data_IF_996745167094
#
_entry.id   IF_996745167094
#
_cell.length_a   1.000
_cell.length_b   1.000
_cell.length_c   1.000
_cell.angle_alpha   90.00
_cell.angle_beta   90.00
_cell.angle_gamma   90.00
#
_symmetry.space_group_name_H-M   'P 1'
#
loop_
_entity.id
_entity.type
_entity.pdbx_description
1 polymer ?
#
# COMPACT_ATOMS: atom_id res chain seq x y z
N UNK A 1 26.71 14.49 -4.21
CA UNK A 1 25.37 15.53 -4.44
C UNK A 1 24.27 15.09 -3.93
N UNK A 2 23.70 15.57 -2.70
CA UNK A 2 22.42 15.37 -2.04
C UNK A 2 21.26 15.34 -3.06
N UNK A 3 20.56 14.72 -3.45
CA UNK A 3 19.76 15.12 -4.08
C UNK A 3 17.72 14.61 -3.53
N UNK A 4 17.43 16.40 -3.32
CA UNK A 4 16.37 16.44 -2.54
C UNK A 4 15.21 15.47 -3.42
N UNK A 5 14.29 14.72 -3.29
CA UNK A 5 13.29 14.29 -3.92
C UNK A 5 12.08 15.43 -3.37
N UNK A 6 11.48 16.29 -3.93
CA UNK A 6 10.13 16.90 -3.92
C UNK A 6 8.99 15.73 -4.09
N UNK A 7 8.01 15.74 -3.30
CA UNK A 7 6.81 15.13 -3.61
C UNK A 7 5.64 15.74 -4.82
N UNK A 8 5.06 14.55 -5.35
CA UNK A 8 3.95 15.37 -6.51
C UNK A 8 3.40 16.59 -6.19
N UNK A 9 3.30 17.95 -6.49
CA UNK A 9 1.86 18.42 -5.48
C UNK A 9 0.62 17.98 -5.52
N UNK A 10 0.16 18.07 -4.35
CA UNK A 10 -1.88 17.80 -4.18
C UNK A 10 -2.36 18.55 -4.05
N UNK A 11 -3.71 18.07 -4.19
CA UNK A 11 -4.74 19.50 -3.65
C UNK A 11 -5.22 18.84 -2.40
N UNK A 12 -5.20 19.44 -1.53
CA UNK A 12 -5.86 19.37 -0.28
C UNK A 12 -7.14 19.90 0.02
N UNK A 13 -7.86 19.21 0.56
CA UNK A 13 -9.35 19.40 1.08
C UNK A 13 -9.71 18.98 2.09
N UNK A 14 -10.91 19.43 2.78
CA UNK A 14 -11.70 18.82 3.56
C UNK A 14 -12.86 17.63 3.81
N UNK A 15 -12.50 16.49 4.05
CA UNK A 15 -13.14 15.62 3.88
C UNK A 15 -14.41 16.13 4.03
N UNK A 16 -15.75 15.32 3.19
CA UNK A 16 -17.30 14.93 3.40
C UNK A 16 -17.34 14.97 4.88
N UNK A 17 -16.59 13.97 5.56
CA UNK A 17 -17.27 14.02 6.92
C UNK A 17 -16.74 15.32 8.07
N UNK A 18 -16.20 16.37 7.21
CA UNK A 18 -15.52 17.49 8.25
C UNK A 18 -14.88 16.86 9.68
N UNK A 19 -14.24 15.88 9.48
CA UNK A 19 -13.06 15.57 10.30
C UNK A 19 -11.73 15.45 9.75
N UNK A 20 -11.62 15.53 8.86
CA UNK A 20 -10.18 15.45 8.37
C UNK A 20 -9.86 16.13 7.01
N UNK A 21 -8.54 15.98 6.43
CA UNK A 21 -8.22 16.65 5.03
C UNK A 21 -8.27 15.18 4.35
N UNK A 22 -8.36 15.56 3.34
CA UNK A 22 -7.62 14.66 2.20
C UNK A 22 -7.19 15.14 1.44
N UNK A 23 -5.78 14.64 0.99
CA UNK A 23 -4.61 14.70 0.12
C UNK A 23 -4.91 13.85 -1.00
N UNK A 24 -4.62 14.14 -2.51
CA UNK A 24 -5.11 13.87 -3.65
C UNK A 24 -3.75 14.31 -4.42
N UNK A 25 -3.28 13.75 -5.56
CA UNK A 25 -2.32 14.12 -6.31
C UNK A 25 -2.91 14.89 -7.05
N UNK A 26 -2.44 16.56 -7.58
CA UNK A 26 -3.11 16.98 -8.93
C UNK A 26 -3.36 16.40 -9.94
N UNK A 27 -4.38 16.66 -10.92
CA UNK A 27 -4.96 16.24 -11.92
C UNK A 27 -4.20 16.21 -12.78
N UNK A 28 -2.99 17.34 -13.19
CA UNK A 28 -2.24 17.35 -13.59
C UNK A 28 -0.99 16.03 -14.33
N UNK A 29 -0.66 15.16 -13.19
CA UNK A 29 -0.33 13.86 -12.90
C UNK A 29 -0.94 12.77 -14.21
N UNK A 30 -1.78 13.10 -14.07
CA UNK A 30 -2.88 11.75 -15.24
C UNK A 30 -2.46 12.34 -16.35
N UNK A 31 -1.95 13.28 -16.93
CA UNK A 31 -1.54 13.68 -18.23
C UNK A 31 -0.12 12.71 -18.44
N UNK A 32 0.27 12.19 -17.65
CA UNK A 32 1.76 11.45 -17.58
C UNK A 32 1.47 9.99 -18.10
N UNK A 33 -0.26 9.68 -17.46
CA UNK A 33 -0.36 8.05 -17.97
C UNK A 33 -0.14 7.85 -19.45
N UNK A 34 0.11 6.44 -19.62
CA UNK A 34 0.40 5.82 -20.70
C UNK A 34 0.16 3.78 -20.44
N UNK A 35 -0.09 3.64 -21.77
CA UNK A 35 -0.41 1.98 -22.15
C UNK A 35 -1.02 1.58 -20.71
N UNK A 36 -2.36 1.97 -20.26
CA UNK A 36 -3.46 2.13 -19.15
C UNK A 36 -3.69 0.70 -19.60
N UNK A 37 -3.29 0.09 -18.05
CA UNK A 37 -3.94 -1.61 -17.99
C UNK A 37 -5.02 -2.10 -17.54
N UNK A 38 -6.02 -2.35 -17.48
CA UNK A 38 -7.02 -2.46 -16.82
C UNK A 38 -7.00 -3.89 -16.29
N UNK A 39 -7.82 -4.24 -15.03
CA UNK A 39 -8.01 -5.39 -14.34
C UNK A 39 -9.55 -5.92 -13.92
N UNK A 40 -10.16 -7.09 -14.65
CA UNK A 40 -11.16 -6.85 -14.18
C UNK A 40 -11.44 -7.24 -12.51
N UNK A 41 -12.35 -7.38 -12.10
CA UNK A 41 -12.36 -7.74 -10.65
C UNK A 41 -12.59 -9.00 -10.99
N UNK A 42 -11.67 -9.55 -9.59
CA UNK A 42 -11.02 -10.67 -8.79
C UNK A 42 -11.18 -11.37 -7.87
N UNK A 43 -11.17 -12.11 -7.47
CA UNK A 43 -11.62 -12.29 -5.93
C UNK A 43 -10.45 -12.93 -5.84
N UNK A 44 -9.39 -12.33 -4.33
CA UNK A 44 -7.95 -12.73 -4.06
C UNK A 44 -9.03 -13.64 -2.98
N UNK A 45 -8.20 -15.20 -3.04
CA UNK A 45 -8.18 -16.19 -2.11
C UNK A 45 -7.39 -15.62 -1.12
N UNK A 46 -7.79 -16.21 0.32
CA UNK A 46 -6.93 -15.95 0.98
C UNK A 46 -5.73 -16.84 1.26
N UNK A 47 -4.52 -17.20 2.27
CA UNK A 47 -3.72 -18.36 1.77
C UNK A 47 -2.42 -17.53 1.27
N UNK A 48 -2.01 -16.34 0.76
CA UNK A 48 -0.93 -15.59 0.30
C UNK A 48 -0.87 -15.58 -1.04
N UNK A 49 -2.16 -15.31 -1.66
CA UNK A 49 -2.33 -15.13 -3.60
C UNK A 49 -1.38 -14.15 -3.93
N UNK A 50 -0.55 -14.31 -4.78
CA UNK A 50 -0.19 -13.52 -5.32
C UNK A 50 -0.38 -13.36 -7.01
N UNK A 51 -0.99 -11.96 -7.59
CA UNK A 51 -1.65 -11.71 -8.96
C UNK A 51 -0.21 -10.44 -9.33
N UNK A 52 0.79 -11.04 -10.23
CA UNK A 52 1.16 -10.02 -11.11
C UNK A 52 0.65 -9.40 -12.06
N UNK A 53 0.88 -8.09 -11.95
CA UNK A 53 0.02 -6.91 -13.15
C UNK A 53 1.89 -7.36 -14.26
N UNK A 54 1.38 -7.52 -15.39
CA UNK A 54 2.39 -7.58 -16.71
C UNK A 54 1.50 -5.98 -17.52
N UNK A 55 2.43 -5.96 -18.15
CA UNK A 55 2.44 -4.57 -19.48
C UNK A 55 2.29 -3.16 -18.64
N UNK A 56 2.79 -3.01 -17.57
CA UNK A 56 3.75 -1.88 -16.76
C UNK A 56 4.75 -1.73 -16.42
N UNK A 57 5.46 -0.51 -16.63
CA UNK A 57 6.84 -0.20 -16.25
C UNK A 57 7.16 -0.38 -14.85
N UNK A 58 7.62 -1.31 -14.14
CA UNK A 58 7.09 -1.66 -12.40
C UNK A 58 7.92 -0.44 -11.81
N UNK A 59 8.66 0.34 -12.54
CA UNK A 59 9.87 1.32 -12.07
C UNK A 59 9.04 2.55 -11.57
N UNK A 60 7.78 2.88 -12.68
CA UNK A 60 7.19 4.04 -13.25
C UNK A 60 5.92 3.94 -13.24
N UNK A 61 5.01 4.23 -12.21
CA UNK A 61 3.34 3.70 -12.45
C UNK A 61 2.86 4.83 -11.72
N UNK A 62 1.78 4.53 -12.42
CA UNK A 62 0.10 5.01 -11.26
C UNK A 62 -0.95 4.19 -11.48
N UNK A 63 -0.56 3.50 -10.26
CA UNK A 63 -1.66 1.96 -9.53
C UNK A 63 -2.96 2.57 -8.74
N UNK A 64 -3.73 2.49 -9.49
CA UNK A 64 -4.87 2.45 -8.78
C UNK A 64 -5.95 1.18 -8.66
N UNK A 65 -6.12 0.83 -7.19
CA UNK A 65 -6.85 -0.59 -6.59
C UNK A 65 -7.86 -0.02 -5.85
N UNK A 66 -9.36 -0.84 -6.00
CA UNK A 66 -9.85 -0.77 -4.92
C UNK A 66 -10.49 -1.95 -4.94
N UNK A 67 -10.71 -2.44 -3.60
CA UNK A 67 -10.84 -3.46 -2.26
C UNK A 67 -12.16 -3.38 -2.07
N UNK A 68 -12.94 -4.03 -1.85
CA UNK A 68 -14.65 -5.16 -1.70
C UNK A 68 -14.10 -6.05 -0.77
N UNK A 69 -14.77 -5.71 0.93
CA UNK A 69 -14.19 -6.49 1.86
C UNK A 69 -15.95 -7.21 2.07
N UNK A 70 -16.36 -8.20 1.67
CA UNK A 70 -17.63 -9.30 1.78
C UNK A 70 -18.28 -8.92 3.55
N UNK A 71 -18.56 -9.68 3.54
CA UNK A 71 -19.69 -9.60 5.08
C UNK A 71 -18.84 -10.29 6.25
N UNK A 72 -17.80 -10.90 5.84
CA UNK A 72 -16.01 -11.10 6.94
C UNK A 72 -15.16 -10.43 7.84
N UNK A 73 -16.38 -9.60 7.81
CA UNK A 73 -15.45 -8.23 8.97
C UNK A 73 -15.54 -9.21 10.22
N UNK A 74 -16.29 -10.11 10.47
CA UNK A 74 -16.71 -10.71 11.56
C UNK A 74 -15.08 -11.62 12.18
N UNK A 75 -14.23 -11.85 10.84
CA UNK A 75 -12.95 -12.58 10.75
C UNK A 75 -12.17 -11.80 10.92
N UNK A 76 -12.25 -9.95 11.30
CA UNK A 76 -11.13 -9.58 11.39
C UNK A 76 -10.60 -9.49 12.92
N UNK A 77 -9.20 -9.44 13.02
CA UNK A 77 -8.58 -9.51 14.46
C UNK A 77 -9.46 -8.29 15.44
N UNK A 78 -9.40 -8.79 16.83
CA UNK A 78 -9.58 -8.04 17.71
C UNK A 78 -8.84 -7.18 18.16
N UNK A 79 -8.82 -5.87 18.21
CA UNK A 79 -7.64 -5.19 19.18
C UNK A 79 -8.23 -4.80 20.33
N UNK A 80 -7.82 -5.27 21.47
CA UNK A 80 -8.15 -5.22 22.62
C UNK A 80 -7.71 -3.79 23.16
N UNK A 81 -6.61 -3.05 22.69
CA UNK A 81 -6.09 -1.74 23.82
C UNK A 81 -5.62 -0.88 22.31
N UNK A 82 -5.71 0.45 22.61
CA UNK A 82 -5.33 1.17 21.25
C UNK A 82 -3.80 0.99 21.56
N UNK A 83 -3.19 0.73 19.87
CA UNK A 83 -2.07 0.73 19.60
C UNK A 83 -1.58 1.39 18.78
N UNK A 84 -0.24 2.09 18.40
CA UNK A 84 0.30 2.93 17.35
C UNK A 84 0.76 1.97 16.22
N UNK A 85 -0.42 2.85 15.36
CA UNK A 85 -0.19 2.08 13.96
C UNK A 85 1.28 1.89 13.19
N UNK A 86 2.29 2.49 13.50
CA UNK A 86 3.46 2.33 12.82
C UNK A 86 4.01 0.55 13.42
N UNK A 87 3.89 0.48 14.98
CA UNK A 87 3.86 -0.82 15.47
C UNK A 87 3.41 -1.71 14.81
N UNK A 88 1.82 -1.51 14.60
CA UNK A 88 1.00 -2.44 14.21
C UNK A 88 1.39 -2.81 12.91
N UNK A 89 1.83 -1.71 12.26
CA UNK A 89 2.32 -1.81 10.96
C UNK A 89 3.71 -2.96 10.68
N UNK A 90 4.32 -2.38 11.99
CA UNK A 90 6.06 -3.15 12.11
C UNK A 90 5.58 -4.77 12.41
N UNK A 91 4.85 -4.88 13.25
CA UNK A 91 4.53 -5.89 13.82
C UNK A 91 4.29 -7.11 12.16
N UNK A 92 4.91 -8.16 12.44
CA UNK A 92 4.86 -9.19 11.23
C UNK A 92 3.14 -8.90 10.20
N UNK A 93 3.43 -8.94 8.90
CA UNK A 93 2.42 -8.94 8.20
C UNK A 93 2.08 -10.48 8.08
N UNK A 94 2.99 -11.09 9.20
CA UNK A 94 3.03 -13.28 8.84
C UNK A 94 1.82 -13.21 10.33
N UNK A 95 1.88 -12.20 10.88
CA UNK A 95 0.57 -12.83 11.87
C UNK A 95 -0.64 -12.85 11.19
N UNK A 96 -1.58 -14.05 12.11
CA UNK A 96 -2.90 -14.48 10.89
C UNK A 96 -3.85 -13.64 11.45
N UNK A 97 -3.72 -12.23 10.70
CA UNK A 97 -4.60 -11.32 10.84
C UNK A 97 -6.06 -12.00 9.97
N UNK A 98 -7.02 -11.86 10.46
CA UNK A 98 -7.99 -12.74 9.76
C UNK A 98 -8.53 -11.76 8.42
N UNK A 99 -8.63 -10.44 8.29
CA UNK A 99 -8.81 -9.49 7.79
C UNK A 99 -8.11 -8.67 6.93
N UNK A 100 -6.62 -9.11 5.99
CA UNK A 100 -5.31 -8.78 5.74
C UNK A 100 -3.96 -9.11 6.46
N UNK A 101 -2.77 -9.36 6.26
CA UNK A 101 -2.68 -7.59 4.88
C UNK A 101 -3.42 -8.02 3.11
N UNK A 102 -4.02 -7.21 2.78
CA UNK A 102 -4.20 -7.07 1.06
C UNK A 102 -3.62 -5.74 0.60
N UNK A 103 -3.10 -5.58 -0.12
CA UNK A 103 -2.89 -4.56 -1.13
C UNK A 103 -1.78 -4.58 -2.40
N UNK A 104 -0.57 -3.99 -2.71
CA UNK A 104 0.05 -4.08 -3.78
C UNK A 104 1.67 -4.24 -3.28
N UNK A 105 2.21 -5.28 -3.28
CA UNK A 105 3.85 -5.55 -3.41
C UNK A 105 4.18 -4.39 -4.51
N UNK A 106 5.27 -3.52 -4.42
CA UNK A 106 5.88 -2.17 -5.40
C UNK A 106 7.59 -2.55 -5.06
N UNK A 107 8.09 -2.46 -6.46
CA UNK A 107 9.58 -2.43 -6.30
C UNK A 107 9.99 -4.02 -5.96
N UNK A 108 8.93 -4.92 -6.26
CA UNK A 108 8.83 -6.46 -6.38
C UNK A 108 10.26 -7.00 -7.01
N UNK A 109 11.56 -7.57 -6.55
CA UNK A 109 12.69 -8.57 -7.15
C UNK A 109 11.77 -9.51 -7.40
N UNK A 110 12.42 -10.04 -8.40
CA UNK A 110 12.64 -12.03 -9.20
C UNK A 110 12.19 -13.21 -7.73
N UNK A 111 11.26 -13.63 -7.21
CA UNK A 111 11.22 -14.14 -5.87
C UNK A 111 11.08 -13.98 -5.12
N UNK A 112 10.78 -12.39 -4.90
CA UNK A 112 9.90 -11.03 -3.56
C UNK A 112 11.35 -11.69 -2.68
N UNK A 113 12.30 -11.40 -3.49
CA UNK A 113 14.06 -11.04 -2.36
C UNK A 113 13.54 -9.80 -1.63
N UNK A 114 13.35 -9.20 -2.68
CA UNK A 114 13.43 -7.62 -2.70
C UNK A 114 11.64 -7.00 -2.25
N UNK A 115 10.92 -6.18 -2.03
CA UNK A 115 9.79 -5.43 -2.15
C UNK A 115 9.66 -4.31 -1.16
N UNK A 116 8.64 -3.42 -1.11
CA UNK A 116 7.59 -2.34 -0.35
C UNK A 116 6.58 -3.17 -0.80
N UNK A 117 5.93 -3.01 0.42
CA UNK A 117 4.29 -3.91 0.68
C UNK A 117 3.63 -2.33 1.06
N UNK A 118 2.43 -2.15 0.72
CA UNK A 118 1.37 -1.35 0.66
C UNK A 118 0.24 -1.80 0.94
N UNK A 119 -0.12 -1.68 1.90
CA UNK A 119 -1.28 -2.50 2.36
C UNK A 119 -2.68 -2.53 3.48
N UNK A 120 -3.50 -2.98 3.19
CA UNK A 120 -4.45 -2.57 4.17
C UNK A 120 -4.40 -3.83 5.56
N UNK A 121 -5.38 -3.44 6.54
CA UNK A 121 -5.22 -4.74 7.67
C UNK A 121 -6.67 -4.15 8.25
N UNK A 122 -7.53 -4.74 8.59
CA UNK A 122 -8.85 -4.72 9.10
C UNK A 122 -8.87 -5.18 10.42
N UNK A 123 -9.40 -4.15 11.67
CA UNK A 123 -9.41 -4.76 13.20
C UNK A 123 -10.73 -4.53 13.31
N UNK A 124 -10.52 -5.38 14.84
CA UNK A 124 -12.35 -4.94 15.22
C UNK A 124 -11.58 -3.77 16.58
N UNK A 125 -11.82 -3.06 16.76
CA UNK A 125 -11.81 -2.21 18.01
C UNK A 125 -13.31 -1.30 18.48
N UNK A 126 -13.32 -1.88 19.96
CA UNK A 126 -14.69 -1.61 20.55
C UNK A 126 -15.74 -2.03 19.44
N UNK A 127 -15.94 -3.62 19.32
CA UNK A 127 -16.66 -3.90 18.31
C UNK A 127 -16.67 -2.78 16.94
N UNK A 128 -16.49 -2.42 16.52
CA UNK A 128 -16.29 -1.50 14.76
C UNK A 128 -14.93 -1.78 13.97
N UNK A 129 -15.18 -1.77 12.90
CA UNK A 129 -14.33 -1.88 12.22
C UNK A 129 -13.41 -0.70 12.42
N UNK A 130 -11.64 -1.37 12.20
CA UNK A 130 -10.98 0.11 12.31
C UNK A 130 -10.03 -0.50 11.50
N UNK A 131 -9.78 0.28 10.08
CA UNK A 131 -8.80 0.20 9.22
C UNK A 131 -7.69 0.49 9.35
N UNK A 132 -6.66 -0.16 9.39
CA UNK A 132 -5.21 0.06 9.28
C UNK A 132 -4.60 0.10 8.10
N UNK A 133 -4.18 1.07 7.40
CA UNK A 133 -2.82 1.52 6.00
C UNK A 133 -1.45 1.30 6.35
N UNK A 134 -0.85 0.63 6.06
CA UNK A 134 0.39 0.56 5.91
C UNK A 134 1.49 0.66 5.06
N UNK A 135 2.56 0.86 5.21
CA UNK A 135 3.94 0.72 4.40
C UNK A 135 4.97 0.30 4.91
N UNK A 136 5.38 -0.88 4.20
CA UNK A 136 6.12 -1.58 5.18
C UNK A 136 7.72 -1.84 4.16
N UNK A 137 8.73 -1.39 4.49
CA UNK A 137 9.78 -1.52 4.02
C UNK A 137 11.11 -2.68 4.50
N UNK A 138 10.56 -3.39 5.46
CA UNK A 138 11.28 -4.26 6.05
C UNK A 138 11.69 -5.05 4.96
N UNK A 139 11.77 -5.36 3.66
CA UNK A 139 12.02 -6.15 2.73
C UNK A 139 12.40 -5.44 1.50
N UNK A 140 12.62 -4.09 1.62
CA UNK A 140 12.76 -2.96 0.11
C UNK A 140 14.12 -3.46 -0.12
N UNK A 141 14.89 -3.84 0.88
CA UNK A 141 16.49 -4.05 0.41
C UNK A 141 17.08 -5.06 0.56
N UNK A 142 18.29 -5.65 0.00
CA UNK A 142 18.91 -6.27 0.81
C UNK A 142 20.49 -5.95 1.41
N UNK A 143 20.24 -4.71 1.49
CA UNK A 143 21.38 -3.65 1.96
C UNK A 143 20.69 -3.42 2.97
N UNK A 144 21.29 -3.15 4.23
CA UNK A 144 21.45 -3.21 5.89
C UNK A 144 21.12 -1.43 5.37
N UNK A 145 19.81 -1.25 5.12
CA UNK A 145 19.51 0.53 4.81
C UNK A 145 17.97 0.86 6.21
N UNK A 146 17.77 2.22 6.17
CA UNK A 146 16.54 2.31 6.82
C UNK A 146 15.28 1.68 6.46
N UNK A 147 14.59 0.59 7.10
CA UNK A 147 13.82 -0.06 6.73
C UNK A 147 12.57 0.23 7.65
N UNK A 148 12.38 1.62 7.84
CA UNK A 148 11.33 1.61 8.37
C UNK A 148 9.96 1.23 7.71
N UNK A 149 8.98 0.83 8.94
CA UNK A 149 7.50 0.54 8.22
C UNK A 149 6.68 2.09 8.71
N UNK A 150 5.76 2.40 8.09
CA UNK A 150 5.18 3.37 8.48
C UNK A 150 3.51 3.05 8.75
N UNK A 151 2.84 3.66 9.39
CA UNK A 151 1.13 3.34 9.22
C UNK A 151 0.39 4.56 10.20
N UNK A 152 -0.72 4.01 9.71
CA UNK A 152 -2.07 5.27 9.84
C UNK A 152 -3.10 4.24 10.29
N UNK A 153 -3.90 4.78 10.79
CA UNK A 153 -5.50 4.22 10.36
C UNK A 153 -6.65 5.42 10.19
N UNK A 154 -7.14 4.83 9.05
CA UNK A 154 -8.20 5.83 8.73
C UNK A 154 -9.43 5.04 8.61
N UNK A 155 -9.99 6.23 8.87
CA UNK A 155 -11.75 6.79 8.80
C UNK A 155 -12.38 6.22 7.38
N UNK A 156 -12.96 4.93 7.24
CA UNK A 156 -13.23 4.47 6.25
C UNK A 156 -14.52 3.42 6.32
N UNK A 157 -16.05 3.63 6.22
CA UNK A 157 -17.02 2.80 6.63
C UNK A 157 -16.68 1.22 5.47
N UNK A 158 -15.94 0.52 5.55
CA UNK A 158 -15.90 -0.91 4.68
C UNK A 158 -17.10 -1.53 4.79
N UNK A 159 -18.01 -1.27 5.08
CA UNK A 159 -19.54 -2.24 5.10
C UNK A 159 -20.37 -1.30 4.07
N UNK A 160 -19.90 -0.30 3.56
CA UNK A 160 -20.85 0.97 2.60
C UNK A 160 -19.62 1.26 1.60
N UNK A 161 -18.69 1.58 1.56
CA UNK A 161 -17.41 2.20 1.15
C UNK A 161 -16.42 0.73 0.47
N UNK A 162 -15.54 1.12 -0.59
CA UNK A 162 -14.51 0.55 -0.86
C UNK A 162 -13.03 0.98 -0.83
N UNK A 163 -12.18 -0.30 -0.35
CA UNK A 163 -10.95 0.80 0.03
C UNK A 163 -10.16 0.74 -1.11
N UNK A 164 -10.08 2.41 -1.04
CA UNK A 164 -8.95 2.45 -2.09
C UNK A 164 -7.71 2.76 -2.07
N UNK A 165 -7.10 2.42 -2.85
CA UNK A 165 -5.45 2.45 -2.78
C UNK A 165 -5.05 2.85 -4.30
N UNK A 166 -4.18 4.18 -4.28
CA UNK A 166 -3.29 4.89 -5.02
C UNK A 166 -1.97 4.82 -4.50
N UNK A 167 -1.30 4.22 -5.57
CA UNK A 167 0.68 4.33 -5.51
C UNK A 167 0.89 4.71 -6.43
N UNK A 168 1.52 5.95 -6.53
CA UNK A 168 3.05 7.16 -7.65
C UNK A 168 3.90 6.18 -7.47
N UNK A 169 4.86 5.63 -8.48
CA UNK A 169 5.51 4.83 -8.19
C UNK A 169 6.60 5.64 -9.68
N UNK A 170 7.57 5.91 -8.83
CA UNK A 170 9.24 6.86 -9.44
C UNK A 170 10.28 6.42 -8.82
N UNK A 171 10.83 5.54 -9.68
CA UNK A 171 12.37 5.16 -9.53
C UNK A 171 12.32 4.18 -7.88
N UNK A 172 12.64 5.22 -6.59
CA UNK A 172 12.99 5.27 -5.31
C UNK A 172 12.66 5.73 -4.32
N UNK A 173 10.97 6.20 -5.07
CA UNK A 173 10.13 6.92 -4.17
C UNK A 173 8.29 6.02 -4.52
N UNK A 174 8.03 5.65 -3.80
CA UNK A 174 6.62 5.36 -3.77
C UNK A 174 5.67 6.80 -2.71
N UNK A 175 4.85 7.16 -3.32
CA UNK A 175 4.09 7.80 -2.60
C UNK A 175 2.43 7.20 -2.41
N UNK A 176 1.95 6.69 -1.48
CA UNK A 176 0.63 6.09 -1.25
C UNK A 176 -0.65 6.42 -0.77
N UNK A 177 -1.84 6.52 -1.15
CA UNK A 177 -2.96 7.07 -0.97
C UNK A 177 -3.71 6.25 -0.42
N UNK A 178 -4.64 6.28 0.60
CA UNK A 178 -5.19 5.56 1.38
C UNK A 178 -6.62 5.89 1.23
N UNK A 179 -8.04 5.28 1.01
CA UNK A 179 -8.88 5.62 1.16
C UNK A 179 -9.54 7.17 0.61
N UNK A 180 -9.44 7.16 -0.49
CA UNK A 180 -9.76 8.30 -1.31
C UNK A 180 -8.51 9.81 -0.89
N UNK A 181 -7.17 9.47 -0.57
CA UNK A 181 -6.59 10.46 -0.25
C UNK A 181 -7.15 10.65 1.62
N UNK A 182 -7.64 10.03 2.37
CA UNK A 182 -7.49 10.15 3.73
C UNK A 182 -6.69 10.32 4.64
N UNK A 183 -5.80 9.06 3.91
CA UNK A 183 -4.08 8.71 4.36
C UNK A 183 -3.45 8.89 3.16
N UNK A 184 -1.94 9.61 3.44
CA UNK A 184 -1.14 9.79 2.41
C UNK A 184 0.28 9.05 3.04
N UNK A 185 1.22 8.54 2.63
CA UNK A 185 2.53 7.46 3.39
C UNK A 185 3.39 7.48 1.74
N UNK A 186 3.97 8.48 2.56
CA UNK A 186 5.48 8.76 1.12
C UNK A 186 6.64 8.33 2.02
N UNK A 187 7.03 7.03 2.18
CA UNK A 187 8.27 6.37 2.48
C UNK A 187 9.60 6.77 1.97
N UNK A 188 10.73 7.15 1.97
CA UNK A 188 11.90 7.68 1.22
C UNK A 188 12.58 6.53 1.43
N UNK A 189 12.83 5.26 0.29
CA UNK A 189 13.79 4.97 0.11
C UNK A 189 15.23 5.45 0.52
N UNK A 190 16.58 4.91 1.35
CA UNK A 190 17.50 5.43 1.21
C UNK A 190 18.21 4.74 0.30
N UNK A 191 18.55 5.57 -0.37
CA UNK A 191 19.91 4.87 -1.78
C UNK A 191 19.42 4.43 -2.76
N UNK A 192 19.44 5.01 -3.75
CA UNK A 192 19.59 4.49 -5.44
C UNK A 192 20.06 3.11 -4.88
N UNK A 193 19.39 2.38 -5.50
CA UNK A 193 19.31 0.83 -5.32
C UNK A 193 20.18 0.62 -6.87
N UNK A 194 21.24 0.24 -6.49
CA UNK A 194 22.26 0.19 -7.21
C UNK A 194 22.53 -1.17 -8.42
N UNK A 195 21.35 -2.10 -8.33
CA UNK A 195 21.09 -3.15 -9.78
C UNK A 195 19.91 -2.38 -10.51
N UNK A 196 19.97 -1.10 -10.35
CA UNK A 196 19.02 -0.61 -11.31
C UNK A 196 18.93 -1.91 -12.50
N UNK A 197 19.32 -1.74 -13.33
CA UNK A 197 19.95 -2.53 -14.39
C UNK A 197 18.80 -4.04 -14.54
N UNK A 198 18.94 -4.65 -13.29
CA UNK A 198 18.17 -5.80 -13.18
C UNK A 198 16.79 -5.98 -12.48
N UNK A 199 16.42 -4.84 -12.00
CA UNK A 199 15.06 -4.19 -11.05
C UNK A 199 14.39 -3.92 -12.07
N UNK A 200 14.61 -3.22 -13.57
CA UNK A 200 13.43 -2.55 -14.04
C UNK A 200 13.28 -3.26 -14.84
N UNK A 201 13.05 -4.96 -15.07
CA UNK A 201 12.52 -5.90 -15.40
C UNK A 201 11.30 -6.62 -14.65
N UNK A 202 10.84 -6.33 -13.31
CA UNK A 202 10.23 -6.92 -12.53
C UNK A 202 8.94 -6.46 -11.74
N UNK A 203 7.91 -6.50 -12.58
CA UNK A 203 6.43 -6.44 -11.80
C UNK A 203 6.23 -6.10 -10.97
N UNK A 204 4.85 -5.62 -11.09
CA UNK A 204 4.17 -5.23 -9.59
C UNK A 204 3.22 -6.68 -8.98
N UNK A 205 2.90 -6.98 -7.91
CA UNK A 205 1.77 -7.81 -7.44
C UNK A 205 0.81 -7.91 -6.40
N UNK A 206 -0.66 -7.66 -6.89
CA UNK A 206 -1.59 -7.73 -6.50
C UNK A 206 -1.24 -8.87 -5.16
N UNK A 207 -1.40 -8.33 -3.89
CA UNK A 207 -1.39 -9.68 -3.18
C UNK A 207 -2.25 -9.33 -2.07
N UNK A 208 -2.88 -10.90 -1.38
CA UNK A 208 -3.23 -10.78 0.00
C UNK A 208 -1.42 -11.45 0.33
N UNK A 209 -0.98 -10.88 1.80
CA UNK A 209 0.08 -11.39 2.34
C UNK A 209 -0.68 -12.30 3.74
N UNK A 210 -0.27 -13.96 3.13
CA UNK A 210 -0.26 -15.02 4.08
C UNK A 210 1.28 -15.37 3.38
N UNK A 211 1.99 -16.12 4.31
CA UNK A 211 3.04 -16.70 4.54
C UNK A 211 3.15 -17.72 3.39
N UNK A 212 4.37 -17.44 2.12
CA UNK A 212 5.27 -18.45 1.54
C UNK A 212 5.84 -19.55 2.51
N UNK A 213 5.28 -20.92 2.88
CA UNK A 213 5.78 -21.34 3.89
C UNK A 213 7.32 -21.79 2.94
#
# INVERSE_FOLDING_TARGET
MNMYLQTIPRAIELHKSGKQLAQWPIVGVEKLRANRVNWPTKILNGGGELLKINGVTAAQADVEISFEVNNNIEEAEVLDNWTDPEILCSESSSIKSGLGPFGLLVFASKGLKEFTSVFFRIFKYQQKPLVLFCSDQSRSSLKNNDMSTYGTFIDVDVLHEKLSLRSLIDHSVVESFGGEGRASIRPSLPEFIPHWPSMMKHYFMLSIMELLM
#
